data_IF_032882861531
#
_entry.id   IF_032882861531
#
_cell.length_a   1.000
_cell.length_b   1.000
_cell.length_c   1.000
_cell.angle_alpha   90.00
_cell.angle_beta   90.00
_cell.angle_gamma   90.00
#
_symmetry.space_group_name_H-M   'P 1'
#
loop_
_entity.id
_entity.type
_entity.pdbx_description
1 polymer ?
#
# COMPACT_ATOMS: atom_id res chain seq x y z
N UNK A 1 -11.38 8.03 -10.48
CA UNK A 1 -10.49 9.31 -10.08
C UNK A 1 -9.17 8.05 -10.25
N UNK A 2 -8.22 8.92 -10.86
CA UNK A 2 -7.03 8.27 -11.43
C UNK A 2 -6.34 7.47 -10.06
N UNK A 3 -5.69 6.48 -10.45
CA UNK A 3 -4.63 6.28 -9.83
C UNK A 3 -3.68 6.76 -8.80
N UNK A 4 -2.76 7.84 -9.47
CA UNK A 4 -1.65 9.40 -9.22
C UNK A 4 -2.46 9.40 -8.28
N UNK A 5 -3.98 10.25 -8.83
CA UNK A 5 -4.38 10.92 -7.43
C UNK A 5 -4.91 10.25 -6.20
N UNK A 6 -4.98 9.23 -6.20
CA UNK A 6 -5.47 8.13 -5.41
C UNK A 6 -4.24 7.94 -4.18
N UNK A 7 -2.87 7.49 -4.98
CA UNK A 7 -1.46 7.06 -4.02
C UNK A 7 -1.59 8.63 -3.45
N UNK A 8 -1.41 9.90 -4.21
CA UNK A 8 -1.35 10.98 -3.60
C UNK A 8 -2.45 11.50 -2.78
N UNK A 9 -3.69 11.38 -2.30
CA UNK A 9 -4.28 11.33 -1.22
C UNK A 9 -3.85 10.21 0.07
N UNK A 10 -3.49 9.30 -0.35
CA UNK A 10 -3.45 8.19 0.80
C UNK A 10 -1.86 8.50 1.13
N UNK A 11 -0.97 9.30 0.30
CA UNK A 11 -0.08 10.19 0.87
C UNK A 11 0.03 11.20 2.74
N UNK A 12 -1.54 11.52 1.81
CA UNK A 12 -1.89 13.44 2.81
C UNK A 12 -2.31 12.02 3.95
N UNK A 13 -3.15 11.19 3.64
CA UNK A 13 -4.28 11.17 4.78
C UNK A 13 -3.15 9.97 5.86
N UNK A 14 -2.32 9.18 5.39
CA UNK A 14 -1.07 8.96 6.17
C UNK A 14 -0.43 10.02 7.13
N UNK A 15 0.31 10.72 6.24
CA UNK A 15 0.67 11.88 6.82
C UNK A 15 -0.38 12.55 8.30
N UNK A 16 -1.77 12.88 7.89
CA UNK A 16 -2.42 13.46 8.91
C UNK A 16 -3.02 12.52 9.65
N UNK A 17 -3.09 11.38 9.58
CA UNK A 17 -3.18 10.28 10.41
C UNK A 17 -2.25 10.02 11.50
N UNK A 18 -0.46 9.99 11.25
CA UNK A 18 0.64 10.61 12.27
C UNK A 18 0.86 11.68 13.25
N UNK A 19 0.07 12.64 12.38
CA UNK A 19 -0.18 14.33 12.74
C UNK A 19 -0.94 14.00 14.06
N UNK A 20 -2.21 13.53 13.59
CA UNK A 20 -3.17 13.17 15.01
C UNK A 20 -2.36 12.69 16.08
N UNK A 21 -2.13 11.29 15.42
CA UNK A 21 -1.73 10.63 16.82
C UNK A 21 -0.13 10.91 17.49
N UNK A 22 0.49 11.58 17.00
CA UNK A 22 1.61 12.48 17.52
C UNK A 22 0.80 13.30 18.55
N UNK A 23 -0.24 13.92 18.02
CA UNK A 23 -1.02 14.89 18.87
C UNK A 23 -1.38 14.48 20.42
N UNK A 24 -1.67 12.81 20.39
CA UNK A 24 -2.41 11.85 21.90
C UNK A 24 -0.95 11.67 22.17
N UNK A 25 0.31 11.86 21.93
CA UNK A 25 1.32 11.00 22.53
C UNK A 25 1.16 9.09 21.85
N UNK A 26 0.51 8.90 20.71
CA UNK A 26 0.39 7.40 19.93
C UNK A 26 0.89 7.60 18.89
N UNK A 27 1.71 6.55 18.28
CA UNK A 27 2.65 6.47 17.53
C UNK A 27 2.16 4.67 16.85
N UNK A 28 1.27 4.78 15.48
CA UNK A 28 0.56 4.10 14.89
C UNK A 28 1.80 2.85 14.57
N UNK A 29 1.40 1.66 14.94
CA UNK A 29 2.39 1.04 13.73
C UNK A 29 2.47 0.94 12.09
N UNK A 30 3.57 0.73 11.63
CA UNK A 30 3.83 0.17 10.18
C UNK A 30 2.65 -0.47 9.55
N UNK A 31 2.21 -1.63 10.16
CA UNK A 31 0.85 -2.43 10.16
C UNK A 31 0.05 -1.74 9.89
N UNK A 32 -0.26 -0.88 11.12
CA UNK A 32 -2.05 0.05 11.00
C UNK A 32 -1.87 0.82 9.89
N UNK A 33 -0.55 1.44 9.43
CA UNK A 33 -0.49 2.32 8.09
C UNK A 33 -0.64 1.94 6.96
N UNK A 34 -0.20 0.28 6.61
CA UNK A 34 -0.32 -0.86 5.62
C UNK A 34 -1.21 -1.02 5.62
N UNK A 35 -2.17 -1.70 6.60
CA UNK A 35 -3.82 -1.97 6.40
C UNK A 35 -4.54 -1.21 6.14
N UNK A 36 -4.37 0.38 6.45
CA UNK A 36 -5.09 1.40 6.30
C UNK A 36 -5.31 1.88 4.54
N UNK A 37 -3.79 1.85 4.40
CA UNK A 37 -3.89 2.18 2.66
C UNK A 37 -4.14 0.52 1.51
N UNK A 38 -4.21 -0.31 1.99
CA UNK A 38 -4.67 -1.67 1.02
C UNK A 38 -6.04 -1.34 1.16
N UNK A 39 -6.21 -1.11 2.12
CA UNK A 39 -8.05 -1.08 2.70
C UNK A 39 -8.78 -0.01 1.62
N UNK A 40 -8.00 1.36 1.40
CA UNK A 40 -8.63 2.26 0.47
C UNK A 40 -7.94 2.00 -0.74
N UNK A 41 -6.93 1.25 -1.32
CA UNK A 41 -7.20 0.98 -2.70
C UNK A 41 -7.61 0.04 -3.31
N UNK A 42 -8.09 -1.46 -2.40
CA UNK A 42 -8.97 -2.06 -2.75
C UNK A 42 -10.60 -1.83 -2.63
N UNK A 43 -10.90 -0.53 -2.20
CA UNK A 43 -11.66 0.35 -2.28
C UNK A 43 -12.05 0.85 -3.45
N UNK A 44 -10.99 2.00 -3.63
CA UNK A 44 -11.21 2.79 -4.66
C UNK A 44 -10.75 2.41 -6.17
N UNK A 45 -9.59 1.54 -6.17
CA UNK A 45 -8.54 1.30 -7.47
C UNK A 45 -8.61 -0.31 -7.83
N UNK A 46 -9.84 -1.26 -7.39
CA UNK A 46 -9.86 -2.57 -7.26
C UNK A 46 -9.51 -2.95 -9.05
N UNK A 47 -10.28 -2.46 -9.77
CA UNK A 47 -9.68 -2.41 -10.99
C UNK A 47 -8.87 -2.14 -11.85
N UNK A 48 -7.40 -1.49 -10.53
CA UNK A 48 -6.35 -0.95 -11.66
C UNK A 48 -5.25 -2.31 -10.83
N UNK A 49 -5.70 -2.14 -9.44
CA UNK A 49 -4.78 -2.31 -8.36
C UNK A 49 -5.41 -3.86 -7.81
N UNK A 50 -4.55 -5.15 -7.83
CA UNK A 50 -4.93 -6.05 -7.17
C UNK A 50 -3.78 -5.79 -6.16
N UNK A 51 -4.09 -6.46 -5.16
CA UNK A 51 -3.81 -6.30 -3.53
C UNK A 51 -3.51 -8.03 -2.47
N UNK A 52 -2.25 -8.32 -2.50
CA UNK A 52 -2.48 -9.49 -1.78
C UNK A 52 -1.77 -9.33 -0.11
N UNK A 53 -2.17 -9.56 0.83
CA UNK A 53 -1.81 -9.09 1.98
C UNK A 53 -1.41 -10.68 2.33
N UNK A 54 0.13 -10.82 2.87
CA UNK A 54 0.54 -11.87 3.33
C UNK A 54 0.74 -11.95 4.95
N UNK A 55 0.60 -12.90 5.57
CA UNK A 55 0.84 -13.34 6.63
C UNK A 55 2.36 -13.62 7.13
N UNK A 56 3.10 -13.25 8.37
CA UNK A 56 4.47 -13.12 8.84
C UNK A 56 5.34 -14.59 8.37
N UNK A 57 4.23 -16.00 7.75
CA UNK A 57 5.03 -16.80 7.97
C UNK A 57 5.38 -17.14 6.62
N UNK A 58 4.50 -16.47 5.45
CA UNK A 58 4.83 -16.19 3.94
C UNK A 58 5.75 -15.07 3.57
N UNK A 59 5.36 -14.05 4.42
CA UNK A 59 6.51 -12.94 4.13
C UNK A 59 7.74 -13.13 4.45
N UNK A 60 8.21 -14.11 5.65
CA UNK A 60 9.62 -14.59 6.04
C UNK A 60 10.16 -15.75 5.02
N UNK A 61 9.22 -15.96 4.44
CA UNK A 61 9.76 -16.80 2.93
C UNK A 61 10.20 -16.13 2.08
N UNK A 62 9.67 -14.59 1.47
CA UNK A 62 9.66 -14.11 0.78
C UNK A 62 11.03 -13.10 1.16
N UNK A 63 10.98 -12.38 1.91
CA UNK A 63 11.93 -11.76 2.49
C UNK A 63 11.58 -9.63 1.91
N UNK A 64 10.85 -9.48 1.88
CA UNK A 64 10.38 -7.91 1.10
C UNK A 64 8.84 -7.57 2.30
N UNK A 65 9.09 -6.41 2.74
CA UNK A 65 8.16 -5.68 2.99
C UNK A 65 6.86 -5.13 1.82
N UNK A 66 7.17 -4.78 1.29
CA UNK A 66 6.38 -4.45 -0.20
C UNK A 66 6.76 -5.33 -1.30
N UNK A 67 6.17 -5.45 -2.66
CA UNK A 67 6.31 -5.79 -3.60
C UNK A 67 5.36 -5.09 -4.64
N UNK A 68 5.93 -4.51 -5.17
CA UNK A 68 5.49 -4.20 -6.79
C UNK A 68 5.31 -4.32 -8.10
N UNK A 69 4.70 -4.84 -8.78
CA UNK A 69 3.95 -5.62 -9.90
C UNK A 69 3.53 -4.55 -11.35
N UNK A 70 4.48 -4.16 -11.64
CA UNK A 70 3.54 -3.32 -12.93
C UNK A 70 4.04 -4.00 -14.36
N UNK A 71 2.64 -3.82 -14.91
CA UNK A 71 2.56 -4.70 -16.22
C UNK A 71 1.52 -3.92 -17.40
N UNK A 72 1.68 -4.34 -18.33
CA UNK A 72 0.83 -3.39 -19.52
C UNK A 72 0.33 -4.47 -20.39
N UNK A 73 -1.43 -4.99 -19.75
CA UNK A 73 -2.15 -5.63 -21.00
C UNK A 73 -1.78 -5.73 -22.62
N UNK A 74 -1.44 -4.74 -23.28
CA UNK A 74 -0.40 -4.69 -25.22
C UNK A 74 0.69 -5.13 -24.80
N UNK A 75 2.12 -5.04 -23.67
CA UNK A 75 2.98 -5.93 -23.57
C UNK A 75 3.31 -6.71 -22.53
N UNK A 76 3.50 -8.35 -22.82
CA UNK A 76 3.68 -9.00 -22.82
C UNK A 76 4.74 -8.80 -21.24
N UNK A 77 5.15 -7.89 -20.68
CA UNK A 77 6.14 -7.18 -19.77
C UNK A 77 6.03 -7.19 -18.24
N UNK A 78 6.64 -8.00 -17.68
CA UNK A 78 6.27 -7.22 -16.00
C UNK A 78 7.74 -6.53 -15.57
N UNK A 79 7.28 -5.60 -14.75
CA UNK A 79 8.46 -4.69 -13.93
C UNK A 79 8.21 -4.86 -12.72
N UNK A 80 9.34 -5.81 -11.36
CA UNK A 80 8.91 -6.09 -10.28
C UNK A 80 9.85 -4.51 -9.42
N UNK A 81 9.35 -4.05 -8.58
CA UNK A 81 10.07 -3.35 -7.25
C UNK A 81 9.89 -4.39 -5.88
N UNK A 82 10.73 -4.62 -5.38
CA UNK A 82 10.47 -4.80 -4.20
C UNK A 82 11.70 -3.68 -3.46
N UNK A 83 10.82 -3.72 -1.99
CA UNK A 83 11.06 -3.07 -0.95
C UNK A 83 11.62 -4.01 0.12
#
# INVERSE_FOLDING_TARGET
MSLCQTYRDLSFQTWRLMEKARSVSHQPLEETITDNNIIELKLRQSHEVITTTYNKVQEGKIGADWQWWFTNSKKNIWFGVRV
#
